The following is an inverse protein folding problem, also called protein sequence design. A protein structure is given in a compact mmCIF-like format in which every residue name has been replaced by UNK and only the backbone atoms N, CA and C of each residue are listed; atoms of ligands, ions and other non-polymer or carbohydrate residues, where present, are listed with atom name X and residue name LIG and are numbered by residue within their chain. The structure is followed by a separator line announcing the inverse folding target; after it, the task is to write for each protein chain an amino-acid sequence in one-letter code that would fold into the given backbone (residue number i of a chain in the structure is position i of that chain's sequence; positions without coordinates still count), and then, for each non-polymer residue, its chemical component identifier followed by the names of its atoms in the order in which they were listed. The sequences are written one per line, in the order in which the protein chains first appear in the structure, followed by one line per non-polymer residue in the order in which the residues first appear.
data_IF_482823095660
#
_entry.id   IF_482823095660
#
_cell.length_a   1.000
_cell.length_b   1.000
_cell.length_c   1.000
_cell.angle_alpha   90.00
_cell.angle_beta   90.00
_cell.angle_gamma   90.00
#
_symmetry.space_group_name_H-M   'P 1'
#
loop_
_entity.id
_entity.type
_entity.pdbx_description
1 polymer ?
#
# COMPACT_ATOMS: atom_id res chain seq x y z
N UNK A 1 -13.30 -5.49 -0.12
CA UNK A 1 -13.44 -4.99 1.33
C UNK A 1 -12.60 -5.88 2.17
N UNK A 2 -12.93 -6.95 2.08
CA UNK A 2 -12.29 -7.87 3.33
C UNK A 2 -10.76 -7.84 3.29
N UNK A 3 -10.41 -7.56 2.32
CA UNK A 3 -8.58 -7.77 1.97
C UNK A 3 -7.96 -6.17 3.19
N UNK A 4 -8.66 -5.20 2.89
CA UNK A 4 -8.13 -3.80 3.41
C UNK A 4 -8.65 -3.55 5.32
N UNK A 5 -9.81 -4.25 5.12
CA UNK A 5 -9.82 -4.96 6.83
C UNK A 5 -8.76 -5.69 7.70
N UNK A 6 -9.10 -6.55 6.87
CA UNK A 6 -7.85 -7.46 7.57
C UNK A 6 -6.38 -6.96 7.82
N UNK A 7 -6.05 -5.83 6.89
CA UNK A 7 -4.46 -5.20 7.09
C UNK A 7 -5.17 -4.07 8.32
N UNK A 8 -5.92 -3.57 8.11
CA UNK A 8 -6.54 -2.46 9.27
C UNK A 8 -6.39 -3.51 10.84
N UNK A 9 -7.21 -4.26 10.89
CA UNK A 9 -6.73 -5.08 11.79
C UNK A 9 -5.33 -5.45 11.91
N UNK A 10 -4.72 -6.07 11.68
CA UNK A 10 -3.81 -6.70 11.88
C UNK A 10 -3.15 -4.85 12.49
N UNK A 11 -2.66 -3.95 11.72
CA UNK A 11 -2.11 -2.47 12.34
C UNK A 11 -2.34 -2.18 13.37
N UNK A 12 -3.74 -2.27 13.74
CA UNK A 12 -4.18 -1.98 15.16
C UNK A 12 -4.09 -3.04 16.12
N UNK A 13 -4.04 -4.29 15.47
CA UNK A 13 -3.15 -5.61 17.00
C UNK A 13 -1.77 -4.82 17.29
N UNK A 14 -0.69 -4.35 15.93
CA UNK A 14 0.48 -4.34 16.60
C UNK A 14 0.58 -2.73 17.10
N UNK A 15 -0.53 -1.76 17.23
CA UNK A 15 -0.70 -0.52 17.90
C UNK A 15 -0.14 0.72 16.54
N UNK A 16 -0.37 0.04 15.37
CA UNK A 16 0.78 0.81 14.04
C UNK A 16 -0.32 1.92 13.74
N UNK A 17 -0.12 3.18 14.40
CA UNK A 17 -1.22 4.47 13.70
C UNK A 17 -1.18 4.62 12.71
N UNK A 18 -2.27 4.92 11.74
CA UNK A 18 -2.27 4.85 10.16
C UNK A 18 -3.21 5.95 9.88
N UNK A 19 -3.49 6.78 8.94
CA UNK A 19 -4.43 7.40 8.12
C UNK A 19 -5.21 6.82 6.85
N UNK A 20 -5.96 6.95 6.93
CA UNK A 20 -7.04 6.67 5.38
C UNK A 20 -6.70 7.60 4.47
N UNK A 21 -6.05 7.34 3.28
CA UNK A 21 -5.68 8.89 2.20
C UNK A 21 -6.84 7.81 1.15
N UNK A 22 -7.95 8.37 0.71
CA UNK A 22 -8.93 7.57 -0.45
C UNK A 22 -8.34 8.08 -1.43
N UNK A 23 -7.39 9.29 -1.62
CA UNK A 23 -7.23 10.01 -3.12
C UNK A 23 -5.52 9.34 -3.37
N UNK A 24 -5.09 8.77 -2.51
CA UNK A 24 -3.36 8.40 -2.79
C UNK A 24 -3.30 7.21 -3.95
N UNK A 25 -2.58 7.39 -4.90
CA UNK A 25 -2.42 7.00 -6.40
C UNK A 25 -0.64 6.86 -6.22
N UNK A 26 -0.56 5.50 -6.58
CA UNK A 26 0.74 5.26 -6.94
C UNK A 26 1.28 5.74 -8.67
N UNK A 27 2.44 6.00 -8.93
CA UNK A 27 3.17 6.33 -10.40
C UNK A 27 2.94 5.00 -11.13
N UNK A 28 3.13 3.82 -10.43
CA UNK A 28 2.90 2.19 -10.95
C UNK A 28 1.77 2.02 -11.30
N UNK A 29 1.21 1.43 -12.37
CA UNK A 29 -0.18 0.68 -13.14
C UNK A 29 -0.53 -0.55 -12.30
N UNK A 30 0.41 -1.65 -12.23
CA UNK A 30 0.98 -2.75 -11.85
C UNK A 30 0.16 -2.99 -10.47
N UNK A 31 -0.30 -2.05 -9.36
CA UNK A 31 -0.62 -1.95 -8.01
C UNK A 31 -2.17 -2.39 -7.98
N UNK A 32 -2.35 -3.44 -7.16
CA UNK A 32 -3.43 -3.72 -6.32
C UNK A 32 -4.11 -4.03 -5.24
N UNK A 33 -5.22 -3.52 -4.93
CA UNK A 33 -5.71 -4.11 -3.61
C UNK A 33 -5.05 -2.38 -2.69
N UNK A 34 -4.30 -3.08 -1.66
CA UNK A 34 -3.91 -2.55 -0.61
C UNK A 34 -2.53 -1.53 -0.86
N UNK A 35 -2.41 0.22 -1.13
CA UNK A 35 -1.30 0.23 -0.74
C UNK A 35 -0.61 1.32 0.22
N UNK A 36 0.25 1.55 0.62
CA UNK A 36 0.63 2.16 1.84
C UNK A 36 1.87 3.20 1.38
N UNK A 37 2.25 4.45 2.05
CA UNK A 37 3.12 5.41 2.29
C UNK A 37 3.73 5.85 3.45
N UNK A 38 4.80 5.79 4.12
CA UNK A 38 5.79 6.20 5.04
C UNK A 38 5.92 7.84 4.86
N UNK A 39 5.53 8.30 5.06
CA UNK A 39 5.45 10.08 5.31
C UNK A 39 6.51 10.27 6.59
N UNK A 40 6.97 11.88 5.91
CA UNK A 40 7.84 12.72 7.00
C UNK A 40 7.80 13.81 7.39
N UNK A 41 7.44 14.49 8.00
CA UNK A 41 7.60 16.20 8.12
C UNK A 41 9.18 16.26 7.71
N UNK A 42 9.78 16.46 6.88
CA UNK A 42 11.18 17.70 6.75
C UNK A 42 10.83 18.92 6.50
N UNK A 43 11.47 19.75 7.38
CA UNK A 43 11.43 21.46 6.88
C UNK A 43 10.00 21.82 6.32
N UNK A 44 8.60 21.33 7.31
CA UNK A 44 7.51 21.95 6.59
C UNK A 44 7.03 20.82 4.63
N UNK A 45 7.73 20.13 4.76
CA UNK A 45 7.00 19.98 3.68
C UNK A 45 6.95 18.10 3.78
N UNK A 46 5.45 17.47 3.61
CA UNK A 46 5.48 16.40 3.80
C UNK A 46 6.49 15.26 2.74
N UNK A 47 7.10 14.29 2.84
CA UNK A 47 8.27 13.54 1.83
C UNK A 47 7.69 12.03 2.43
N UNK A 48 7.50 11.64 1.71
CA UNK A 48 7.43 9.80 1.50
C UNK A 48 9.07 9.17 1.20
N UNK A 49 9.10 8.14 2.49
CA UNK A 49 10.04 7.46 2.85
C UNK A 49 10.55 6.81 2.30
N UNK A 50 9.27 5.48 2.02
CA UNK A 50 8.88 4.37 1.86
C UNK A 50 7.47 4.37 1.83
N UNK A 51 7.43 3.79 0.29
CA UNK A 51 5.89 3.36 0.18
C UNK A 51 5.93 1.93 -0.50
N UNK A 52 4.84 0.94 -0.68
CA UNK A 52 4.43 0.07 -1.52
C UNK A 52 2.97 -0.19 -1.24
N UNK A 53 3.41 -1.64 -1.72
CA UNK A 53 1.38 -1.77 -2.14
C UNK A 53 1.56 -3.61 -2.68
N UNK A 54 0.45 -3.83 -2.82
CA UNK A 54 0.02 -5.28 -3.50
C UNK A 54 0.31 -5.37 -4.98
N UNK A 55 0.51 -6.26 -6.08
CA UNK A 55 0.77 -6.25 -7.08
C UNK A 55 0.70 -7.81 -8.12
N UNK A 56 -0.36 -8.16 -7.47
CA UNK A 56 -0.65 -10.36 -7.95
C UNK A 56 -0.54 -10.16 -9.22
N UNK A 57 -1.03 -9.14 -10.45
CA UNK A 57 -1.18 -9.41 -11.68
C UNK A 57 0.00 -9.26 -12.08
N UNK A 58 1.16 -8.66 -11.69
CA UNK A 58 2.96 -8.34 -12.12
C UNK A 58 3.43 -9.75 -12.98
N UNK A 59 3.34 -10.71 -11.77
CA UNK A 59 4.15 -12.20 -12.10
C UNK A 59 3.44 -12.60 -13.54
N UNK A 60 2.38 -12.63 -13.61
CA UNK A 60 1.04 -13.05 -14.44
C UNK A 60 1.58 -12.29 -16.26
N UNK A 61 1.46 -11.11 -15.85
CA UNK A 61 2.07 -10.07 -16.93
C UNK A 61 3.30 -10.54 -18.09
N UNK A 62 4.46 -10.75 -17.20
CA UNK A 62 5.49 -11.60 -17.62
C UNK A 62 5.59 -12.85 -18.16
N UNK A 63 3.98 -13.39 -17.78
CA UNK A 63 4.73 -14.88 -18.35
C UNK A 63 3.79 -15.93 -17.43
N UNK A 64 4.39 -15.82 -16.04
CA UNK A 64 4.70 -16.61 -15.28
C UNK A 64 3.22 -17.32 -14.36
N UNK A 65 3.17 -17.84 -13.52
CA UNK A 65 1.93 -18.35 -12.88
C UNK A 65 1.33 -16.97 -12.15
N UNK A 66 -0.02 -17.27 -12.07
CA UNK A 66 -0.78 -16.40 -10.70
C UNK A 66 -0.28 -16.66 -9.26
N UNK A 67 -0.17 -15.36 -8.57
CA UNK A 67 0.28 -15.12 -7.42
C UNK A 67 -0.59 -14.93 -6.44
N UNK A 68 -2.25 -14.84 -6.76
CA UNK A 68 -3.25 -14.56 -5.80
C UNK A 68 -4.11 -15.52 -5.47
#
# INVERSE_FOLDING_TARGET
QTHFQAVRSMLEALGIPYVINTNMVRGLDYYNHTIFEFTADVAGNELTICAGGRYDSLVAYFGGPETA
#
